data_IF_510362819638
#
_entry.id   IF_510362819638
#
_cell.length_a   1.000
_cell.length_b   1.000
_cell.length_c   1.000
_cell.angle_alpha   90.00
_cell.angle_beta   90.00
_cell.angle_gamma   90.00
#
_symmetry.space_group_name_H-M   'P 1'
#
loop_
_entity.id
_entity.type
_entity.pdbx_description
1 polymer ?
#
# COMPACT_ATOMS: atom_id res chain seq x y z
N UNK A 1 -0.76 -37.06 -32.43
CA UNK A 1 -1.14 -35.65 -31.90
C UNK A 1 -0.67 -36.01 -30.80
N UNK A 2 0.80 -36.36 -29.90
CA UNK A 2 1.13 -36.45 -29.01
C UNK A 2 1.35 -35.22 -27.36
N UNK A 3 1.56 -33.90 -28.26
CA UNK A 3 1.20 -32.53 -27.41
C UNK A 3 -0.53 -32.85 -26.88
N UNK A 4 0.24 -32.14 -25.66
CA UNK A 4 -0.79 -31.62 -25.04
C UNK A 4 -1.98 -30.22 -25.46
N UNK A 5 -2.85 -30.40 -25.95
CA UNK A 5 -3.40 -28.86 -26.12
C UNK A 5 -4.09 -28.39 -24.67
N UNK A 6 -4.25 -27.42 -24.63
CA UNK A 6 -4.84 -26.41 -23.63
C UNK A 6 -4.02 -25.88 -22.19
N UNK A 7 -3.04 -25.98 -22.24
CA UNK A 7 -1.91 -26.14 -21.23
C UNK A 7 -1.80 -24.36 -20.82
N UNK A 8 -2.50 -24.02 -20.25
CA UNK A 8 -2.43 -22.62 -19.61
C UNK A 8 -1.16 -22.32 -18.63
N UNK A 9 -0.09 -21.24 -19.27
CA UNK A 9 0.87 -20.42 -18.39
C UNK A 9 0.08 -19.47 -17.44
N UNK A 10 0.41 -19.83 -16.44
CA UNK A 10 -0.09 -18.90 -14.87
C UNK A 10 1.32 -18.15 -14.10
N UNK A 11 2.31 -18.30 -14.40
CA UNK A 11 3.66 -17.58 -14.23
C UNK A 11 4.77 -17.45 -14.65
N UNK A 12 5.36 -16.85 -15.14
CA UNK A 12 5.94 -16.46 -15.44
C UNK A 12 7.71 -15.78 -15.09
N UNK A 13 8.84 -15.75 -15.53
CA UNK A 13 9.75 -15.36 -14.44
C UNK A 13 11.40 -14.89 -15.27
N UNK A 14 11.24 -13.58 -15.94
CA UNK A 14 12.43 -13.43 -16.79
C UNK A 14 12.71 -14.09 -17.97
N UNK A 15 11.07 -14.59 -18.00
CA UNK A 15 11.21 -14.90 -19.84
C UNK A 15 11.17 -16.48 -19.89
N UNK A 16 10.72 -17.11 -18.27
CA UNK A 16 10.90 -18.52 -17.71
C UNK A 16 9.15 -19.10 -17.54
N UNK A 17 9.27 -20.29 -18.03
CA UNK A 17 7.55 -20.52 -17.50
C UNK A 17 7.66 -21.16 -16.07
N UNK A 18 7.48 -20.40 -15.36
CA UNK A 18 7.92 -21.22 -13.88
C UNK A 18 6.32 -22.15 -13.54
N UNK A 19 5.17 -21.78 -13.26
CA UNK A 19 4.27 -22.34 -13.29
C UNK A 19 2.79 -22.43 -14.50
N UNK A 20 2.24 -23.84 -14.52
CA UNK A 20 1.02 -24.04 -15.92
C UNK A 20 -0.12 -24.68 -14.91
N UNK A 21 -1.42 -24.44 -15.80
CA UNK A 21 -2.10 -25.35 -15.46
C UNK A 21 -2.22 -26.13 -17.06
N UNK A 22 -2.98 -27.58 -16.31
CA UNK A 22 -3.42 -28.41 -17.53
C UNK A 22 -4.47 -29.28 -16.92
N UNK A 23 -5.77 -29.51 -17.00
CA UNK A 23 -6.66 -30.59 -17.13
C UNK A 23 -7.08 -30.47 -15.29
N UNK A 24 -6.91 -28.56 -15.26
CA UNK A 24 -7.51 -28.01 -13.75
C UNK A 24 -6.67 -28.81 -13.03
N UNK A 25 -5.41 -29.18 -12.82
CA UNK A 25 -4.54 -29.35 -11.88
C UNK A 25 -3.42 -28.16 -12.21
N UNK A 26 -2.09 -27.50 -11.34
CA UNK A 26 -1.19 -26.94 -11.17
C UNK A 26 -0.04 -27.56 -11.28
N UNK A 27 0.91 -26.90 -12.28
CA UNK A 27 1.77 -27.61 -12.15
C UNK A 27 3.25 -26.55 -12.45
N UNK A 28 4.45 -27.46 -11.20
CA UNK A 28 5.21 -26.07 -10.95
C UNK A 28 6.50 -26.80 -11.70
N UNK A 29 7.30 -25.67 -12.19
CA UNK A 29 8.79 -26.28 -12.84
C UNK A 29 9.88 -26.64 -11.37
N UNK A 30 9.99 -28.05 -11.57
CA UNK A 30 11.12 -28.70 -11.05
C UNK A 30 12.11 -28.78 -11.28
N UNK A 31 13.54 -28.54 -10.32
CA UNK A 31 14.56 -29.56 -10.81
C UNK A 31 14.52 -30.74 -10.36
N UNK A 32 15.82 -31.32 -11.33
CA UNK A 32 16.35 -33.45 -10.79
C UNK A 32 15.18 -34.11 -11.86
N UNK A 33 15.27 -35.50 -11.53
CA UNK A 33 14.72 -36.10 -12.63
C UNK A 33 13.20 -36.21 -13.09
N UNK A 34 12.74 -36.77 -13.77
CA UNK A 34 11.85 -37.08 -14.34
C UNK A 34 10.78 -37.43 -13.47
N UNK A 35 9.38 -37.33 -13.75
CA UNK A 35 8.49 -38.32 -12.96
C UNK A 35 7.48 -38.90 -14.25
N UNK A 36 7.38 -40.10 -14.08
CA UNK A 36 5.88 -40.76 -14.84
C UNK A 36 4.34 -39.40 -14.77
N UNK A 37 4.46 -38.74 -15.53
CA UNK A 37 3.30 -37.74 -15.69
C UNK A 37 3.32 -36.43 -15.56
N UNK A 38 4.34 -35.97 -15.49
CA UNK A 38 5.53 -34.94 -15.09
C UNK A 38 5.16 -34.33 -17.03
N UNK A 39 4.64 -32.64 -16.74
CA UNK A 39 5.23 -32.25 -17.96
C UNK A 39 6.40 -31.57 -18.64
N UNK A 40 6.52 -32.14 -19.84
CA UNK A 40 7.39 -31.59 -20.54
C UNK A 40 7.57 -30.50 -21.27
N UNK A 41 8.53 -29.45 -21.56
CA UNK A 41 8.59 -28.73 -22.50
C UNK A 41 9.78 -28.18 -22.79
N UNK A 42 9.91 -28.92 -24.45
CA UNK A 42 11.63 -29.31 -24.97
C UNK A 42 11.86 -27.63 -25.27
N UNK A 43 12.77 -27.49 -24.85
CA UNK A 43 13.78 -25.83 -25.61
C UNK A 43 14.28 -26.12 -25.90
N UNK A 44 15.45 -27.08 -26.87
CA UNK A 44 15.68 -27.56 -27.92
C UNK A 44 15.28 -28.29 -28.47
N UNK A 45 16.05 -28.74 -30.02
CA UNK A 45 15.51 -30.22 -30.71
C UNK A 45 15.94 -31.57 -30.35
N UNK A 46 16.71 -31.64 -29.37
CA UNK A 46 16.94 -32.71 -28.83
C UNK A 46 15.78 -33.83 -28.59
N UNK A 47 14.82 -33.86 -28.85
CA UNK A 47 13.56 -34.60 -29.13
C UNK A 47 13.28 -34.31 -30.57
N UNK A 48 13.20 -35.92 -31.23
CA UNK A 48 12.88 -35.86 -32.75
C UNK A 48 11.46 -36.13 -32.64
N UNK A 49 10.90 -35.62 -33.73
CA UNK A 49 9.40 -34.99 -33.97
C UNK A 49 8.73 -34.57 -33.00
N UNK A 50 9.31 -34.05 -32.47
CA UNK A 50 8.50 -32.88 -31.04
C UNK A 50 8.79 -31.62 -31.11
N UNK A 51 7.41 -30.67 -31.20
CA UNK A 51 7.30 -29.49 -31.10
C UNK A 51 8.24 -28.70 -29.85
N UNK A 52 9.57 -28.11 -30.59
CA UNK A 52 10.11 -27.17 -29.45
C UNK A 52 8.84 -26.43 -29.32
N UNK A 53 8.73 -25.91 -27.35
CA UNK A 53 7.66 -24.98 -27.31
C UNK A 53 6.50 -25.44 -26.77
N UNK A 54 6.18 -26.57 -27.33
CA UNK A 54 4.88 -27.25 -26.91
C UNK A 54 5.28 -28.01 -25.62
N UNK A 55 4.05 -28.15 -24.79
CA UNK A 55 3.91 -29.60 -23.61
C UNK A 55 3.73 -30.77 -24.02
N UNK A 56 4.48 -31.76 -23.55
CA UNK A 56 4.00 -33.26 -23.95
C UNK A 56 4.08 -33.60 -22.12
N UNK A 57 3.38 -35.19 -22.14
CA UNK A 57 3.38 -35.65 -21.13
C UNK A 57 4.54 -36.54 -20.75
N UNK A 58 5.11 -36.99 -20.06
CA UNK A 58 5.99 -37.86 -19.28
C UNK A 58 5.28 -38.87 -19.46
N UNK A 59 5.50 -39.92 -20.16
CA UNK A 59 5.08 -41.52 -20.18
C UNK A 59 6.23 -42.49 -19.84
N UNK A 60 7.38 -41.98 -19.57
CA UNK A 60 8.53 -43.57 -18.66
C UNK A 60 9.19 -42.18 -18.16
N UNK A 61 10.23 -43.38 -17.65
CA UNK A 61 11.37 -42.59 -17.20
C UNK A 61 12.71 -43.29 -17.46
N UNK A 62 13.82 -42.84 -18.20
CA UNK A 62 14.83 -43.40 -18.39
C UNK A 62 15.83 -43.83 -17.02
N UNK A 63 16.63 -44.90 -17.60
CA UNK A 63 17.87 -45.52 -16.56
C UNK A 63 18.36 -44.30 -15.63
N UNK A 64 18.81 -43.44 -16.36
CA UNK A 64 19.69 -42.13 -15.70
C UNK A 64 18.52 -40.81 -15.48
N UNK A 65 16.85 -41.41 -15.09
CA UNK A 65 16.08 -40.09 -14.64
C UNK A 65 15.43 -38.85 -15.54
N UNK A 66 16.07 -39.34 -17.34
CA UNK A 66 15.51 -38.50 -17.98
C UNK A 66 14.00 -38.99 -18.46
N UNK A 67 13.45 -37.61 -19.26
CA UNK A 67 11.78 -38.12 -19.22
C UNK A 67 11.81 -38.38 -21.05
N UNK A 68 10.56 -39.74 -20.85
CA UNK A 68 10.14 -40.00 -22.26
C UNK A 68 8.68 -39.63 -22.63
N UNK A 69 8.90 -39.05 -24.24
CA UNK A 69 7.34 -38.84 -24.08
C UNK A 69 6.85 -39.53 -25.40
N UNK A 70 5.84 -39.55 -25.78
CA UNK A 70 5.12 -39.51 -27.03
C UNK A 70 5.24 -38.71 -27.64
N UNK A 71 6.19 -38.51 -29.39
CA UNK A 71 6.09 -37.29 -30.06
C UNK A 71 5.10 -37.01 -31.21
N UNK A 72 4.86 -36.30 -31.72
CA UNK A 72 4.06 -35.88 -32.89
C UNK A 72 3.30 -36.93 -33.59
N UNK A 73 4.06 -37.70 -33.94
CA UNK A 73 4.10 -38.88 -34.82
C UNK A 73 3.65 -40.47 -34.25
N UNK A 74 3.88 -40.09 -32.75
CA UNK A 74 3.69 -41.32 -31.77
C UNK A 74 4.45 -41.99 -31.54
N UNK A 75 5.68 -42.12 -31.48
CA UNK A 75 6.52 -42.29 -31.52
C UNK A 75 7.40 -42.20 -29.92
N UNK A 76 8.54 -42.91 -29.12
CA UNK A 76 8.50 -43.37 -27.89
C UNK A 76 9.94 -42.94 -28.31
N UNK A 77 9.99 -41.47 -27.62
CA UNK A 77 11.06 -40.46 -27.46
C UNK A 77 11.99 -40.31 -26.78
N UNK A 78 12.87 -40.12 -26.07
CA UNK A 78 13.64 -39.66 -24.69
C UNK A 78 14.97 -38.81 -25.12
N UNK A 79 15.08 -37.53 -24.12
CA UNK A 79 15.94 -36.67 -24.40
C UNK A 79 16.71 -36.53 -22.84
N UNK A 80 18.14 -36.23 -23.22
CA UNK A 80 19.04 -35.72 -21.88
C UNK A 80 18.16 -34.24 -21.43
N UNK A 81 18.27 -34.42 -20.00
CA UNK A 81 17.75 -32.98 -19.20
C UNK A 81 18.08 -32.07 -19.91
N UNK A 82 18.71 -31.53 -20.40
CA UNK A 82 19.64 -30.02 -20.58
C UNK A 82 18.58 -29.80 -21.99
N UNK A 83 18.16 -30.31 -22.49
CA UNK A 83 16.93 -30.42 -23.84
C UNK A 83 15.46 -29.68 -23.70
N UNK A 84 15.01 -29.67 -22.38
CA UNK A 84 13.55 -29.56 -21.53
C UNK A 84 13.73 -28.80 -20.64
N UNK A 85 11.90 -28.35 -19.93
CA UNK A 85 11.97 -27.72 -18.75
C UNK A 85 11.23 -28.97 -18.27
N UNK A 86 10.80 -29.51 -17.03
CA UNK A 86 9.79 -30.11 -15.91
C UNK A 86 8.87 -29.18 -15.45
N UNK A 87 7.97 -29.62 -15.22
CA UNK A 87 6.66 -29.51 -14.59
C UNK A 87 6.01 -30.51 -13.97
N UNK A 88 6.41 -30.47 -12.60
CA UNK A 88 5.54 -31.58 -11.76
C UNK A 88 4.39 -30.79 -11.10
N UNK A 89 3.19 -32.09 -10.94
CA UNK A 89 1.81 -31.82 -10.58
C UNK A 89 1.91 -31.45 -9.09
N UNK A 90 1.41 -30.12 -8.73
CA UNK A 90 1.19 -30.22 -7.53
C UNK A 90 -0.10 -30.51 -6.59
N UNK A 91 0.25 -31.41 -5.94
CA UNK A 91 -1.14 -31.51 -5.21
C UNK A 91 -1.47 -30.64 -4.44
N UNK A 92 -2.67 -30.18 -5.15
CA UNK A 92 -3.59 -29.30 -3.76
C UNK A 92 -3.63 -30.73 -2.89
N UNK A 93 -3.57 -29.69 -1.67
CA UNK A 93 -3.92 -30.27 -0.41
C UNK A 93 -5.13 -29.69 -0.44
N UNK A 94 -6.27 -30.43 -1.36
CA UNK A 94 -7.69 -30.06 -1.31
C UNK A 94 -8.28 -31.07 0.53
N UNK A 95 -9.37 -30.28 1.34
CA UNK A 95 -9.83 -30.61 2.30
C UNK A 95 -10.72 -31.96 1.57
N UNK A 96 -10.36 -33.41 2.55
CA UNK A 96 -11.28 -34.07 1.95
C UNK A 96 -12.67 -34.09 1.98
N UNK A 97 -13.18 -34.97 1.62
CA UNK A 97 -15.01 -34.49 1.21
C UNK A 97 -15.91 -34.69 2.70
N UNK A 98 -14.91 -35.34 3.87
CA UNK A 98 -15.48 -34.92 5.18
C UNK A 98 -14.73 -34.11 6.10
N UNK A 99 -13.96 -33.62 5.50
CA UNK A 99 -13.71 -31.93 6.27
C UNK A 99 -14.36 -30.83 5.12
N UNK A 100 -14.95 -31.24 4.08
CA UNK A 100 -15.62 -30.12 3.35
C UNK A 100 -17.17 -29.85 3.44
N UNK A 101 -17.55 -31.47 4.09
CA UNK A 101 -18.99 -31.03 4.71
C UNK A 101 -18.84 -30.89 6.29
N UNK A 102 -18.13 -31.30 6.96
CA UNK A 102 -17.79 -30.85 8.27
C UNK A 102 -17.72 -29.12 8.40
N UNK A 103 -17.17 -28.51 7.34
CA UNK A 103 -16.75 -27.03 6.86
C UNK A 103 -18.18 -26.55 6.51
N UNK A 104 -18.92 -27.13 5.94
CA UNK A 104 -20.44 -26.59 5.33
C UNK A 104 -21.29 -26.79 6.54
N UNK A 105 -21.24 -28.15 7.27
CA UNK A 105 -22.20 -27.91 8.26
C UNK A 105 -22.26 -27.33 9.49
N UNK A 106 -20.86 -26.38 9.43
CA UNK A 106 -20.39 -25.22 10.72
C UNK A 106 -21.39 -24.19 10.12
N UNK A 107 -21.22 -23.73 8.42
CA UNK A 107 -21.46 -22.69 7.92
C UNK A 107 -22.74 -22.66 8.08
N UNK A 108 -23.51 -23.89 7.96
CA UNK A 108 -25.19 -24.30 7.63
C UNK A 108 -25.72 -23.77 9.12
N UNK A 109 -24.54 -24.37 10.32
CA UNK A 109 -25.36 -23.75 11.70
C UNK A 109 -25.25 -22.29 11.92
N UNK A 110 -24.10 -21.62 11.56
CA UNK A 110 -23.71 -20.65 11.29
C UNK A 110 -24.99 -19.57 10.42
N UNK A 111 -25.32 -19.93 9.33
CA UNK A 111 -26.31 -19.51 8.96
C UNK A 111 -27.87 -18.87 9.59
N UNK A 112 -27.94 -20.53 9.93
CA UNK A 112 -28.72 -20.94 10.82
C UNK A 112 -29.26 -19.85 12.07
N UNK A 113 -28.57 -19.68 12.40
CA UNK A 113 -28.15 -18.69 13.82
C UNK A 113 -28.35 -17.42 13.43
N UNK A 114 -27.96 -16.88 11.91
CA UNK A 114 -27.68 -15.71 11.50
C UNK A 114 -29.25 -15.25 11.46
N UNK A 115 -29.90 -16.38 10.43
CA UNK A 115 -31.53 -16.30 10.03
C UNK A 115 -32.14 -16.44 10.79
N UNK A 116 -31.87 -16.80 12.34
CA UNK A 116 -32.23 -16.93 13.56
C UNK A 116 -32.39 -15.71 14.20
N UNK A 117 -31.54 -14.68 14.21
CA UNK A 117 -31.13 -13.71 14.65
C UNK A 117 -31.63 -12.39 13.45
N UNK A 118 -31.89 -12.61 12.55
CA UNK A 118 -32.65 -11.46 11.65
C UNK A 118 -33.67 -11.91 11.54
N UNK A 119 -34.65 -13.28 12.06
CA UNK A 119 -35.94 -13.24 12.03
C UNK A 119 -36.47 -12.74 13.28
N UNK A 120 -35.94 -12.74 14.47
CA UNK A 120 -36.20 -12.18 15.87
C UNK A 120 -36.13 -11.10 15.51
N UNK A 121 -35.42 -10.08 14.55
CA UNK A 121 -35.30 -8.86 14.27
C UNK A 121 -36.44 -8.11 13.49
N UNK A 122 -37.41 -9.09 12.89
CA UNK A 122 -38.45 -8.82 12.06
C UNK A 122 -40.15 -8.51 12.52
N UNK A 123 -39.41 -8.15 13.50
CA UNK A 123 -40.61 -7.13 14.36
C UNK A 123 -40.95 -5.87 14.06
N UNK A 124 -41.77 -5.26 13.59
CA UNK A 124 -41.89 -3.99 13.09
C UNK A 124 -42.03 -2.91 14.40
N UNK A 125 -40.73 -2.33 14.26
CA UNK A 125 -39.81 -1.18 15.09
C UNK A 125 -41.15 0.13 15.00
N UNK A 126 -41.54 0.62 16.45
CA UNK A 126 -41.98 2.19 15.98
C UNK A 126 -41.09 2.82 16.77
N UNK A 127 -40.93 3.88 16.20
CA UNK A 127 -40.16 5.19 17.07
C UNK A 127 -41.11 6.00 17.36
N UNK A 128 -41.03 6.49 18.53
CA UNK A 128 -41.99 7.43 19.19
C UNK A 128 -41.27 9.18 18.66
N UNK A 129 -42.36 9.70 18.14
CA UNK A 129 -42.27 10.76 17.42
C UNK A 129 -42.85 12.26 18.40
N UNK A 130 -42.94 13.10 18.07
CA UNK A 130 -43.42 14.34 18.76
C UNK A 130 -44.85 14.53 18.00
N UNK A 131 -45.75 15.50 19.32
CA UNK A 131 -46.91 15.09 18.37
C UNK A 131 -47.70 16.19 17.64
N UNK A 132 -46.51 16.87 17.42
CA UNK A 132 -46.53 17.89 15.87
C UNK A 132 -46.01 17.65 15.03
N UNK A 133 -45.48 16.30 15.05
CA UNK A 133 -45.34 15.73 13.59
C UNK A 133 -45.88 14.84 13.06
N UNK A 134 -47.37 14.61 14.32
CA UNK A 134 -48.09 12.98 13.88
C UNK A 134 -49.00 13.54 12.49
N UNK A 135 -49.30 12.06 11.50
CA UNK A 135 -49.54 12.70 10.42
C UNK A 135 -50.67 10.90 9.95
N UNK A 136 -51.29 11.45 8.70
CA UNK A 136 -52.13 9.96 8.79
C UNK A 136 -51.31 8.85 8.56
N UNK A 137 -51.46 7.41 8.97
CA UNK A 137 -50.47 6.16 9.19
C UNK A 137 -49.37 6.27 10.21
N UNK A 138 -49.25 7.14 10.94
CA UNK A 138 -48.44 6.73 11.96
C UNK A 138 -49.40 6.24 12.96
N UNK A 139 -48.71 6.11 14.32
CA UNK A 139 -49.76 5.37 15.19
C UNK A 139 -49.63 5.95 16.42
N UNK A 140 -50.55 5.99 17.14
CA UNK A 140 -51.10 6.33 18.48
C UNK A 140 -51.27 5.68 19.58
N UNK A 141 -50.73 5.78 20.89
CA UNK A 141 -50.27 4.90 21.83
C UNK A 141 -51.30 5.69 23.34
N UNK A 142 -52.15 5.19 24.05
CA UNK A 142 -52.56 6.28 25.11
C UNK A 142 -51.96 5.18 26.39
N UNK A 143 -51.61 6.27 26.86
CA UNK A 143 -51.03 5.96 28.12
C UNK A 143 -51.79 5.43 29.19
N UNK A 144 -52.72 6.45 29.20
CA UNK A 144 -54.02 6.35 30.01
C UNK A 144 -55.21 7.19 29.64
N UNK A 145 -56.45 6.78 29.75
CA UNK A 145 -57.48 6.72 28.99
C UNK A 145 -58.78 6.48 30.21
N UNK A 146 -59.72 7.29 30.26
CA UNK A 146 -61.18 6.74 30.41
C UNK A 146 -62.65 6.07 29.62
N UNK A 147 -62.24 6.03 28.44
CA UNK A 147 -62.60 5.57 27.14
C UNK A 147 -62.96 3.90 27.41
N UNK A 148 -63.46 3.09 27.46
CA UNK A 148 -63.64 2.12 27.73
C UNK A 148 -63.57 1.50 26.05
N UNK A 149 -63.64 2.27 25.03
CA UNK A 149 -63.72 1.61 24.11
C UNK A 149 -61.53 1.77 23.17
N UNK A 150 -61.11 2.24 24.01
CA UNK A 150 -59.79 2.57 24.26
C UNK A 150 -59.06 1.63 25.02
N UNK A 151 -58.26 0.74 24.38
CA UNK A 151 -57.39 -0.13 25.25
C UNK A 151 -55.76 0.47 24.84
N UNK A 152 -55.67 1.16 26.29
CA UNK A 152 -54.34 1.37 26.90
C UNK A 152 -53.48 0.48 26.14
N UNK A 153 -52.11 1.17 26.06
CA UNK A 153 -50.81 0.26 25.82
C UNK A 153 -50.76 -0.08 24.10
N UNK A 154 -51.98 -0.40 23.66
CA UNK A 154 -52.48 -0.51 21.98
C UNK A 154 -52.22 0.28 21.18
N UNK A 155 -51.57 0.10 19.88
CA UNK A 155 -51.24 1.18 18.94
C UNK A 155 -52.39 1.05 17.83
N UNK A 156 -52.72 2.43 17.90
CA UNK A 156 -53.82 2.69 17.11
C UNK A 156 -53.20 3.45 15.97
N UNK A 157 -53.79 3.22 14.48
CA UNK A 157 -53.17 3.88 13.45
C UNK A 157 -53.70 5.05 13.22
N UNK A 158 -53.26 6.50 13.02
CA UNK A 158 -54.04 7.38 12.24
C UNK A 158 -54.28 7.58 11.26
N UNK A 159 -55.68 7.93 11.54
CA UNK A 159 -56.54 8.48 9.97
C UNK A 159 -56.24 9.59 9.26
N UNK A 160 -56.63 10.10 10.41
CA UNK A 160 -56.18 11.70 9.85
C UNK A 160 -55.93 12.43 11.50
N UNK A 161 -55.02 13.83 10.61
CA UNK A 161 -54.76 14.97 11.76
C UNK A 161 -55.21 16.20 10.99
N UNK A 162 -55.97 16.86 12.33
CA UNK A 162 -56.64 18.41 11.85
C UNK A 162 -55.98 19.13 11.93
N UNK A 163 -56.07 20.79 11.63
CA UNK A 163 -55.67 21.68 11.57
C UNK A 163 -55.30 22.57 13.22
N UNK A 164 -56.25 21.96 13.93
CA UNK A 164 -55.94 22.11 15.06
C UNK A 164 -54.47 21.32 15.69
N UNK A 165 -54.49 20.10 15.00
CA UNK A 165 -53.68 18.89 15.62
C UNK A 165 -54.32 17.82 16.45
N UNK A 166 -55.40 17.53 16.00
CA UNK A 166 -56.10 16.62 17.12
C UNK A 166 -55.86 15.19 16.11
N UNK A 167 -55.93 14.62 16.71
CA UNK A 167 -55.34 13.03 16.31
C UNK A 167 -56.50 12.07 15.81
N UNK A 168 -57.17 11.71 14.47
CA UNK A 168 -58.18 11.13 14.56
C UNK A 168 -57.82 9.42 14.59
N UNK A 169 -58.69 8.00 14.65
CA UNK A 169 -58.12 7.18 14.55
C UNK A 169 -59.27 6.17 15.11
N UNK A 170 -59.43 4.84 14.26
CA UNK A 170 -60.44 4.01 14.90
C UNK A 170 -60.18 3.10 16.13
N UNK A 171 -61.47 3.34 16.32
CA UNK A 171 -61.54 2.47 18.32
C UNK A 171 -61.40 1.04 18.48
N UNK A 172 -61.78 0.52 19.89
CA UNK A 172 -61.81 -1.46 19.54
C UNK A 172 -63.28 -1.56 19.31
N UNK A 173 -63.99 -0.97 19.14
CA UNK A 173 -65.27 -1.02 18.49
C UNK A 173 -65.07 -0.85 16.97
N UNK A 174 -64.26 -0.43 16.44
CA UNK A 174 -64.91 0.38 14.84
C UNK A 174 -65.29 1.50 14.30
N UNK A 175 -65.65 2.49 15.51
CA UNK A 175 -65.81 3.96 15.18
C UNK A 175 -64.90 4.56 15.19
N UNK A 176 -65.28 5.70 14.62
CA UNK A 176 -64.19 6.58 14.26
C UNK A 176 -64.09 8.23 15.74
N UNK A 177 -62.72 7.98 16.52
CA UNK A 177 -62.55 8.26 17.62
C UNK A 177 -61.23 9.92 17.20
N UNK A 178 -61.10 10.74 18.42
CA UNK A 178 -59.88 11.31 18.43
C UNK A 178 -59.04 11.83 19.79
N UNK A 179 -58.13 12.38 19.64
CA UNK A 179 -56.99 12.15 21.19
C UNK A 179 -56.60 13.39 20.58
N UNK A 180 -57.33 14.62 21.96
CA UNK A 180 -57.24 15.93 22.20
C UNK A 180 -55.63 16.63 22.62
N UNK A 181 -55.22 17.33 22.27
CA UNK A 181 -54.12 17.77 22.65
C UNK A 181 -54.08 17.58 24.68
N UNK A 182 -54.95 17.98 25.21
CA UNK A 182 -55.14 17.02 26.73
C UNK A 182 -55.38 15.50 27.31
N UNK A 183 -55.21 14.96 26.17
CA UNK A 183 -54.86 13.53 26.27
C UNK A 183 -53.96 12.82 26.48
N UNK A 184 -53.56 11.89 27.58
CA UNK A 184 -52.29 11.45 28.03
C UNK A 184 -51.93 9.85 27.06
N UNK A 185 -51.10 10.25 25.66
CA UNK A 185 -50.68 9.31 24.72
C UNK A 185 -49.20 10.06 23.80
N UNK A 186 -48.73 8.93 23.42
CA UNK A 186 -47.47 9.29 22.89
C UNK A 186 -47.95 8.72 20.78
N UNK A 187 -47.25 9.37 20.25
CA UNK A 187 -47.14 8.61 18.92
C UNK A 187 -46.04 8.24 18.53
N UNK A 188 -46.17 7.49 17.53
CA UNK A 188 -45.15 6.31 16.62
C UNK A 188 -44.80 6.08 15.32
N UNK A 189 -44.30 6.23 14.89
CA UNK A 189 -43.92 5.81 13.38
C UNK A 189 -43.43 4.83 13.52
N UNK A 190 -44.47 3.79 12.03
CA UNK A 190 -43.99 2.32 12.10
C UNK A 190 -42.85 2.78 10.74
N UNK A 191 -41.49 2.17 11.09
CA UNK A 191 -40.31 2.29 10.31
C UNK A 191 -40.18 0.64 10.17
N UNK A 192 -40.19 0.11 8.12
CA UNK A 192 -40.06 -0.74 7.93
C UNK A 192 -38.58 -0.85 8.39
N UNK A 193 -37.81 -2.01 8.86
CA UNK A 193 -36.24 -2.41 9.56
C UNK A 193 -35.41 -1.81 7.95
N UNK A 194 -35.84 -1.59 7.10
CA UNK A 194 -34.71 -1.06 5.67
C UNK A 194 -34.95 0.48 5.65
N UNK A 195 -35.85 1.20 6.83
CA UNK A 195 -36.45 2.70 6.45
C UNK A 195 -35.99 3.14 7.88
N UNK A 196 -35.73 1.92 9.06
CA UNK A 196 -35.30 2.65 10.36
C UNK A 196 -33.75 2.36 10.49
N UNK A 197 -32.47 2.30 9.64
CA UNK A 197 -31.41 2.40 9.12
C UNK A 197 -31.60 3.25 8.13
N UNK A 198 -31.98 4.78 7.86
CA UNK A 198 -31.77 5.82 7.48
C UNK A 198 -30.59 7.07 8.33
N UNK A 199 -30.54 6.02 9.67
CA UNK A 199 -28.56 6.21 9.82
C UNK A 199 -28.04 4.25 9.58
N UNK A 200 -27.09 4.17 8.60
CA UNK A 200 -26.50 3.06 9.10
C UNK A 200 -25.99 3.64 10.51
N UNK A 201 -26.25 2.44 11.64
CA UNK A 201 -25.23 2.38 13.03
C UNK A 201 -24.13 2.57 12.20
N UNK A 202 -23.15 3.59 11.95
CA UNK A 202 -21.66 3.01 11.05
C UNK A 202 -20.90 2.01 12.26
N UNK A 203 -20.48 1.29 10.96
CA UNK A 203 -19.34 0.33 11.35
C UNK A 203 -18.52 1.55 11.82
N UNK A 204 -18.14 1.08 13.64
CA UNK A 204 -18.16 2.20 14.50
C UNK A 204 -16.44 1.79 14.52
N UNK A 205 -15.88 2.83 14.12
CA UNK A 205 -14.54 3.61 14.03
C UNK A 205 -13.88 2.79 14.52
N UNK A 206 -13.18 2.06 14.56
CA UNK A 206 -12.01 1.87 15.47
C UNK A 206 -10.26 2.16 15.82
N UNK A 207 -9.24 2.11 16.76
CA UNK A 207 -8.36 2.31 16.44
C UNK A 207 -7.63 1.49 15.07
N UNK A 208 -6.60 2.20 14.69
CA UNK A 208 -6.52 1.31 13.20
C UNK A 208 -6.89 1.71 12.20
N UNK A 209 -8.59 1.96 12.04
CA UNK A 209 -8.80 2.66 11.19
C UNK A 209 -8.38 4.49 10.69
N UNK A 210 -8.50 4.45 9.34
CA UNK A 210 -8.30 5.76 8.39
C UNK A 210 -9.91 6.40 8.18
N UNK A 211 -10.17 7.51 8.89
CA UNK A 211 -10.96 8.72 8.82
C UNK A 211 -11.06 9.70 7.87
N UNK A 212 -11.73 10.36 7.46
CA UNK A 212 -12.09 11.48 7.18
C UNK A 212 -12.70 12.40 7.73
N UNK A 213 -12.12 14.00 7.98
CA UNK A 213 -12.54 14.92 8.76
C UNK A 213 -13.95 15.25 7.86
N UNK A 214 -15.01 15.37 8.46
CA UNK A 214 -16.44 16.23 7.65
C UNK A 214 -16.73 17.55 8.33
N UNK A 215 -15.87 17.83 9.37
CA UNK A 215 -16.30 19.07 10.36
C UNK A 215 -15.44 19.62 11.36
N UNK A 216 -15.43 20.57 11.62
CA UNK A 216 -14.47 21.32 12.27
C UNK A 216 -15.07 21.71 13.66
N UNK A 217 -15.11 20.85 14.89
CA UNK A 217 -15.36 21.75 16.33
C UNK A 217 -14.12 22.47 16.82
N UNK A 218 -14.31 22.75 17.57
CA UNK A 218 -13.28 23.75 18.86
C UNK A 218 -12.44 22.56 19.59
N UNK A 219 -11.31 22.07 19.03
CA UNK A 219 -10.11 21.40 19.87
C UNK A 219 -9.02 20.72 19.34
N UNK A 220 -9.25 20.86 17.81
CA UNK A 220 -7.87 20.29 17.21
C UNK A 220 -7.49 20.80 15.84
N UNK A 221 -6.77 21.05 15.42
CA UNK A 221 -5.88 21.86 14.44
C UNK A 221 -6.12 20.75 13.10
N UNK A 222 -6.88 19.56 12.54
CA UNK A 222 -7.20 19.37 11.74
C UNK A 222 -8.60 19.83 10.71
N UNK A 223 -8.50 19.87 9.91
CA UNK A 223 -9.39 20.78 8.17
C UNK A 223 -10.50 20.01 7.92
N UNK A 224 -11.39 19.92 7.62
CA UNK A 224 -12.30 19.65 7.01
C UNK A 224 -11.83 18.93 5.37
N UNK A 225 -12.37 17.89 5.31
CA UNK A 225 -11.37 17.07 4.46
C UNK A 225 -10.18 15.75 4.62
N UNK A 226 -9.54 16.54 6.11
CA UNK A 226 -8.62 15.65 6.46
C UNK A 226 -8.38 14.13 6.42
N UNK A 227 -7.54 13.46 6.20
CA UNK A 227 -7.40 12.11 6.43
C UNK A 227 -6.68 11.99 7.27
N UNK A 228 -7.07 10.81 8.36
CA UNK A 228 -6.60 11.09 10.02
C UNK A 228 -6.57 9.36 10.13
N UNK A 229 -5.59 9.03 10.70
CA UNK A 229 -5.33 7.36 11.12
C UNK A 229 -5.75 7.52 12.61
N UNK A 230 -6.48 6.81 13.15
CA UNK A 230 -6.96 6.52 14.58
C UNK A 230 -6.18 5.71 15.26
N UNK A 231 -5.28 6.16 15.94
CA UNK A 231 -4.02 5.58 16.77
C UNK A 231 -4.33 5.45 18.10
N UNK A 232 -5.04 5.99 19.17
CA UNK A 232 -5.73 5.43 20.23
C UNK A 232 -7.74 5.76 20.52
N UNK A 233 -7.92 4.81 21.43
CA UNK A 233 -9.18 5.32 22.22
C UNK A 233 -9.28 6.32 23.14
N UNK A 234 -10.26 7.12 23.01
CA UNK A 234 -9.85 8.66 23.83
C UNK A 234 -11.07 7.79 24.98
N UNK A 235 -11.47 8.75 26.19
CA UNK A 235 -12.83 8.41 26.83
C UNK A 235 -14.20 9.73 25.84
N UNK A 236 -14.72 8.78 25.39
CA UNK A 236 -16.19 9.01 24.92
C UNK A 236 -16.49 10.24 24.51
N UNK A 237 -16.71 10.69 23.09
CA UNK A 237 -16.55 9.67 22.06
C UNK A 237 -15.44 10.00 21.28
N UNK A 238 -14.07 10.34 21.98
CA UNK A 238 -13.13 10.93 21.05
C UNK A 238 -12.23 9.86 20.62
N UNK A 239 -11.17 9.71 19.20
CA UNK A 239 -10.02 9.48 19.15
C UNK A 239 -8.93 10.16 19.31
N UNK A 240 -8.25 9.86 19.93
CA UNK A 240 -6.62 10.17 19.35
C UNK A 240 -6.88 10.02 17.80
N UNK A 241 -5.95 11.08 16.85
CA UNK A 241 -6.10 10.66 15.43
C UNK A 241 -4.72 11.32 15.32
N UNK A 242 -4.24 10.77 14.14
CA UNK A 242 -2.66 11.55 13.41
C UNK A 242 -3.24 11.88 11.91
N UNK A 243 -2.47 12.87 11.92
CA UNK A 243 -2.84 13.52 10.13
C UNK A 243 -1.48 12.89 9.67
N UNK A 244 -2.14 12.22 8.25
CA UNK A 244 -1.34 11.76 7.48
C UNK A 244 -0.38 12.66 6.66
N UNK A 245 -0.57 14.27 6.21
CA UNK A 245 0.03 14.86 5.74
C UNK A 245 0.74 15.65 6.36
N UNK A 246 0.91 15.22 7.91
CA UNK A 246 2.04 16.14 8.71
C UNK A 246 2.54 15.42 9.67
N UNK A 247 1.90 14.51 10.45
CA UNK A 247 1.74 13.89 11.15
C UNK A 247 1.28 14.59 12.53
N UNK A 248 0.56 15.69 12.39
CA UNK A 248 -0.18 16.15 13.68
C UNK A 248 -0.81 15.20 14.45
N UNK A 249 -1.17 15.10 15.90
CA UNK A 249 -1.53 14.69 16.55
C UNK A 249 -2.74 15.47 17.45
N UNK A 250 -3.44 15.05 16.97
CA UNK A 250 -4.78 15.75 18.19
C UNK A 250 -6.27 14.46 18.77
N UNK A 251 -6.61 15.24 19.16
CA UNK A 251 -8.17 14.58 19.80
C UNK A 251 -9.50 15.32 18.90
N UNK A 252 -10.38 13.82 18.34
CA UNK A 252 -10.83 14.48 17.46
C UNK A 252 -12.04 13.64 17.73
N UNK A 253 -13.62 14.51 17.96
CA UNK A 253 -14.73 13.03 18.00
C UNK A 253 -15.47 12.68 16.93
N UNK A 254 -15.77 11.47 16.95
CA UNK A 254 -16.11 10.23 16.39
C UNK A 254 -17.35 10.90 15.52
N UNK A 255 -17.84 12.01 15.99
CA UNK A 255 -18.85 12.08 14.98
C UNK A 255 -18.59 13.38 14.04
N UNK A 256 -17.16 13.54 14.48
CA UNK A 256 -17.06 14.62 13.39
C UNK A 256 -15.89 13.66 12.11
N UNK A 257 -16.42 12.73 12.16
CA UNK A 257 -15.73 11.98 11.37
C UNK A 257 -16.36 10.66 10.77
N UNK A 258 -16.10 10.41 9.08
CA UNK A 258 -16.68 9.20 8.10
C UNK A 258 -15.47 8.75 8.02
N UNK A 259 -16.01 7.15 7.59
CA UNK A 259 -14.81 6.11 7.26
C UNK A 259 -14.08 6.72 6.03
N UNK A 260 -12.65 7.17 6.01
CA UNK A 260 -12.67 7.37 4.44
C UNK A 260 -12.38 6.15 3.43
N UNK A 261 -12.02 5.94 2.36
CA UNK A 261 -11.92 5.48 1.36
C UNK A 261 -11.21 4.86 1.36
N UNK A 262 -10.39 3.33 0.39
CA UNK A 262 -9.19 3.19 0.45
C UNK A 262 -8.43 3.99 -1.04
N UNK A 263 -9.02 5.11 -1.57
CA UNK A 263 -8.87 5.88 -2.53
C UNK A 263 -7.99 6.98 -1.88
N UNK A 264 -9.30 7.66 -1.26
CA UNK A 264 -8.73 8.79 -0.23
C UNK A 264 -7.61 8.62 0.54
N UNK A 265 -7.64 7.07 1.04
CA UNK A 265 -6.24 6.93 2.06
C UNK A 265 -5.26 6.87 1.23
N UNK A 266 -5.39 6.00 -0.71
CA UNK A 266 -3.67 5.94 -0.95
C UNK A 266 -3.51 7.60 -1.70
N UNK A 267 -4.63 8.44 -1.87
CA UNK A 267 -4.17 10.01 -2.32
C UNK A 267 -3.67 10.69 -0.80
N UNK A 268 -3.57 10.16 0.07
CA UNK A 268 -3.72 10.75 1.34
C UNK A 268 -2.13 10.74 1.70
N UNK A 269 -1.57 9.08 1.44
CA UNK A 269 -0.52 8.98 1.99
C UNK A 269 0.77 9.27 0.96
N UNK A 270 0.15 9.31 -0.86
CA UNK A 270 0.85 9.58 -1.88
C UNK A 270 1.25 11.47 -1.66
N UNK A 271 0.04 11.91 -1.39
CA UNK A 271 0.44 13.74 -1.29
C UNK A 271 1.52 13.83 0.10
N UNK A 272 1.24 13.29 1.26
CA UNK A 272 2.28 12.91 2.41
C UNK A 272 3.58 12.63 1.66
N UNK A 273 3.86 11.41 0.81
CA UNK A 273 4.97 11.19 0.58
C UNK A 273 5.40 13.01 -0.57
N UNK A 274 4.88 12.67 -1.06
CA UNK A 274 5.51 13.92 -2.20
C UNK A 274 5.50 15.71 -1.25
N UNK A 275 4.80 15.80 -0.05
CA UNK A 275 4.64 17.19 0.78
C UNK A 275 6.36 17.18 1.43
N UNK A 276 7.34 15.88 1.71
CA UNK A 276 8.10 15.70 2.33
C UNK A 276 9.43 16.32 1.32
N UNK A 277 9.09 16.51 -0.33
CA UNK A 277 9.88 17.30 -0.97
C UNK A 277 9.64 18.61 -1.31
N UNK A 278 10.37 19.60 -0.45
CA UNK A 278 10.13 20.80 -1.02
C UNK A 278 10.53 21.41 -1.70
N UNK A 279 10.20 22.55 -2.46
CA UNK A 279 11.19 23.48 -3.43
C UNK A 279 12.39 23.98 -3.12
N UNK A 280 12.87 23.60 -3.80
CA UNK A 280 14.46 23.87 -3.46
C UNK A 280 15.10 22.58 -2.86
N UNK A 281 14.59 21.29 -2.24
CA UNK A 281 15.35 20.43 -1.40
C UNK A 281 16.24 19.43 -2.71
N UNK A 282 17.05 19.19 -1.76
CA UNK A 282 18.26 18.44 -2.71
C UNK A 282 17.97 17.15 -2.87
N UNK A 283 18.04 16.19 -3.81
CA UNK A 283 17.22 15.00 -3.91
C UNK A 283 18.49 13.97 -4.45
N UNK A 284 18.73 12.81 -4.41
CA UNK A 284 19.39 12.04 -5.36
C UNK A 284 18.30 10.77 -6.45
N UNK A 285 18.41 10.42 -7.52
CA UNK A 285 17.77 9.95 -8.12
C UNK A 285 18.32 8.43 -7.94
N UNK A 286 17.66 7.47 -7.30
CA UNK A 286 17.34 6.21 -7.68
C UNK A 286 17.47 5.26 -9.04
N UNK A 287 16.11 6.06 -9.09
CA UNK A 287 15.81 4.75 -10.53
C UNK A 287 15.01 5.89 -11.58
N UNK A 288 14.92 5.12 -12.50
CA UNK A 288 14.12 5.84 -13.94
C UNK A 288 15.19 7.00 -14.61
N UNK A 289 16.48 7.31 -14.49
CA UNK A 289 17.11 7.68 -15.07
C UNK A 289 17.32 7.67 -16.36
N UNK A 290 17.35 8.65 -17.38
CA UNK A 290 17.72 8.21 -18.89
C UNK A 290 16.58 7.99 -19.37
N UNK A 291 15.19 7.43 -19.10
CA UNK A 291 14.07 7.23 -19.51
C UNK A 291 12.93 8.53 -19.65
N UNK A 292 12.27 8.55 -20.55
CA UNK A 292 10.94 9.55 -20.52
C UNK A 292 10.04 9.16 -19.01
N UNK A 293 10.15 10.06 -18.02
CA UNK A 293 10.09 11.21 -18.28
C UNK A 293 11.07 11.92 -17.50
N UNK A 294 12.15 11.10 -17.41
CA UNK A 294 13.43 12.03 -16.81
C UNK A 294 14.60 11.83 -17.69
N UNK A 295 14.18 12.09 -18.66
CA UNK A 295 15.43 12.21 -19.99
C UNK A 295 16.61 13.52 -19.44
N UNK A 296 17.67 13.29 -19.60
CA UNK A 296 18.73 13.66 -19.06
C UNK A 296 19.04 13.95 -17.98
N UNK A 297 18.33 13.28 -16.90
CA UNK A 297 18.46 13.01 -15.56
C UNK A 297 19.31 11.09 -15.56
N UNK A 298 20.06 11.20 -14.86
CA UNK A 298 21.11 9.58 -14.52
C UNK A 298 20.82 9.10 -12.93
N UNK A 299 20.95 8.38 -12.93
CA UNK A 299 21.02 7.76 -11.48
C UNK A 299 21.53 7.70 -10.89
N UNK A 300 21.57 8.00 -9.62
CA UNK A 300 23.25 8.39 -8.29
C UNK A 300 23.21 10.07 -8.12
N UNK A 301 22.55 10.51 -9.60
CA UNK A 301 23.25 11.97 -9.48
C UNK A 301 22.06 12.86 -8.54
N UNK A 302 22.67 13.87 -8.08
CA UNK A 302 21.74 14.92 -7.40
C UNK A 302 21.13 15.61 -8.30
N UNK A 303 19.57 16.25 -7.68
CA UNK A 303 19.23 17.05 -8.27
C UNK A 303 18.12 17.76 -7.41
N UNK A 304 17.78 19.73 -7.92
CA UNK A 304 17.04 20.45 -7.07
C UNK A 304 15.74 19.86 -7.25
N UNK A 305 14.29 19.95 -5.94
CA UNK A 305 13.31 20.15 -6.48
C UNK A 305 12.61 21.15 -6.35
N UNK A 306 11.80 21.40 -7.69
CA UNK A 306 11.43 22.60 -8.02
C UNK A 306 10.31 22.62 -7.88
N UNK A 307 9.29 21.36 -7.94
CA UNK A 307 7.41 21.55 -7.40
C UNK A 307 7.26 20.00 -7.40
N UNK A 308 5.94 19.79 -6.72
CA UNK A 308 5.81 18.47 -5.80
C UNK A 308 4.48 18.09 -5.76
N UNK A 309 4.04 18.67 -6.69
CA UNK A 309 2.25 18.04 -7.22
C UNK A 309 2.30 18.58 -8.99
N UNK A 310 3.62 18.02 -9.59
CA UNK A 310 2.84 18.22 -10.70
C UNK A 310 2.34 17.21 -11.47
N UNK A 311 0.67 17.66 -12.39
CA UNK A 311 -0.05 16.81 -12.45
C UNK A 311 0.58 16.31 -14.39
N UNK A 312 0.41 14.98 -14.21
CA UNK A 312 0.74 14.29 -15.59
C UNK A 312 0.07 13.25 -15.99
N UNK A 313 -0.10 12.64 -17.64
CA UNK A 313 -1.01 11.72 -18.05
C UNK A 313 -1.01 10.50 -17.11
N UNK A 314 0.12 10.17 -16.71
CA UNK A 314 1.12 8.79 -15.86
C UNK A 314 0.41 9.21 -14.16
N UNK A 315 -0.06 10.31 -13.78
CA UNK A 315 -0.38 10.28 -12.29
C UNK A 315 0.26 12.00 -12.07
N UNK A 316 0.52 11.81 -10.64
CA UNK A 316 1.02 12.94 -10.16
C UNK A 316 2.97 12.62 -9.72
N UNK A 317 3.16 13.75 -10.01
CA UNK A 317 4.46 13.52 -10.17
C UNK A 317 5.58 14.53 -9.19
N UNK A 318 7.06 14.66 -8.92
CA UNK A 318 7.62 15.69 -8.11
C UNK A 318 8.53 15.78 -9.49
N UNK A 319 8.85 17.41 -9.42
CA UNK A 319 9.41 17.92 -10.70
C UNK A 319 10.68 18.29 -9.81
N UNK A 320 11.80 17.66 -10.98
CA UNK A 320 13.20 18.00 -10.47
C UNK A 320 13.71 18.75 -11.67
N UNK A 321 15.01 19.54 -11.33
CA UNK A 321 15.46 20.33 -12.11
C UNK A 321 16.95 20.66 -12.23
N UNK A 322 17.59 20.75 -13.22
CA UNK A 322 19.02 20.20 -13.56
C UNK A 322 19.42 21.26 -14.84
N UNK A 323 20.14 22.40 -14.77
CA UNK A 323 20.64 22.91 -15.99
C UNK A 323 19.38 23.41 -16.53
N UNK A 324 18.17 23.74 -16.50
CA UNK A 324 17.16 24.06 -16.76
C UNK A 324 16.26 23.44 -17.39
N UNK A 325 17.03 22.32 -17.29
CA UNK A 325 15.93 20.96 -18.15
C UNK A 325 14.85 20.38 -16.42
N UNK A 326 13.61 20.30 -17.32
CA UNK A 326 12.70 19.30 -16.05
C UNK A 326 12.51 18.33 -15.81
N UNK A 327 12.91 17.15 -14.81
CA UNK A 327 12.28 15.65 -15.08
C UNK A 327 11.38 15.60 -14.28
N UNK A 328 10.61 14.66 -14.35
CA UNK A 328 9.51 13.89 -13.54
C UNK A 328 9.65 12.50 -12.69
N UNK A 329 9.69 12.71 -11.09
CA UNK A 329 9.96 11.51 -10.86
C UNK A 329 8.99 11.43 -9.86
N UNK A 330 8.91 10.19 -9.22
CA UNK A 330 7.82 9.48 -8.27
C UNK A 330 8.73 9.83 -7.04
N UNK A 331 7.54 9.99 -5.85
CA UNK A 331 8.67 9.75 -4.42
C UNK A 331 9.49 8.52 -4.15
N UNK A 332 8.96 7.15 -4.72
CA UNK A 332 9.73 6.59 -4.59
C UNK A 332 11.11 6.23 -5.18
N UNK A 333 11.21 7.02 -6.30
CA UNK A 333 12.55 7.13 -7.02
C UNK A 333 13.41 8.26 -6.63
N UNK A 334 13.34 8.83 -5.88
CA UNK A 334 13.63 9.76 -4.85
C UNK A 334 14.43 9.22 -3.59
N UNK A 335 15.26 9.78 -3.50
CA UNK A 335 15.75 10.13 -2.24
C UNK A 335 16.07 11.54 -1.42
N UNK A 336 15.85 11.80 -0.38
CA UNK A 336 15.97 13.39 -0.11
C UNK A 336 16.96 13.24 0.44
N UNK A 337 17.84 13.85 0.09
CA UNK A 337 19.41 14.69 1.28
C UNK A 337 19.57 15.80 1.96
N UNK A 338 20.13 15.42 2.76
CA UNK A 338 20.52 16.49 4.24
C UNK A 338 21.03 17.79 3.53
N UNK A 339 20.98 18.61 3.52
CA UNK A 339 21.70 20.36 3.58
C UNK A 339 23.32 19.62 3.27
N UNK A 340 23.92 19.41 4.12
CA UNK A 340 25.13 18.80 4.64
C UNK A 340 25.62 18.32 3.64
N UNK A 341 25.04 17.16 3.26
CA UNK A 341 25.37 15.61 2.46
C UNK A 341 25.22 16.64 1.20
N UNK A 342 24.44 17.09 0.03
CA UNK A 342 24.17 17.80 -0.97
C UNK A 342 25.21 18.62 -1.35
N UNK A 343 25.35 19.34 -0.20
CA UNK A 343 26.69 20.87 -0.54
C UNK A 343 27.66 19.97 -0.70
N UNK A 344 28.01 19.11 0.29
CA UNK A 344 29.45 18.26 0.14
C UNK A 344 29.41 17.65 -0.87
N UNK A 345 28.28 16.72 -2.21
CA UNK A 345 28.17 16.45 -3.81
C UNK A 345 27.94 17.90 -4.24
N UNK A 346 27.98 18.96 -3.99
CA UNK A 346 28.15 19.80 -4.91
C UNK A 346 29.44 19.96 -5.25
N UNK A 347 30.32 20.64 -3.78
CA UNK A 347 31.21 21.05 -3.94
C UNK A 347 32.37 19.86 -4.97
N UNK A 348 31.81 18.43 -4.71
CA UNK A 348 32.72 17.14 -5.81
C UNK A 348 32.53 17.19 -6.86
N UNK A 349 31.44 17.60 -7.14
CA UNK A 349 31.01 18.32 -8.81
C UNK A 349 31.30 19.16 -8.99
N UNK A 350 31.47 20.27 -8.47
CA UNK A 350 31.89 21.60 -8.92
C UNK A 350 33.34 21.42 -9.64
N UNK A 351 34.21 20.40 -8.78
CA UNK A 351 35.62 20.60 -9.77
C UNK A 351 35.32 18.57 -10.60
N UNK A 352 34.69 18.44 -10.84
CA UNK A 352 33.86 17.33 -11.95
C UNK A 352 34.42 15.99 -11.28
N UNK A 353 34.22 15.66 -10.29
CA UNK A 353 34.69 14.44 -9.60
C UNK A 353 33.25 14.01 -8.59
N UNK A 354 33.35 12.70 -8.34
CA UNK A 354 32.31 12.61 -7.21
C UNK A 354 33.32 12.48 -5.78
N UNK A 355 31.98 12.35 -5.02
CA UNK A 355 32.19 12.12 -3.45
C UNK A 355 33.10 11.14 -3.32
N UNK A 356 34.43 11.82 -2.39
CA UNK A 356 35.33 10.97 -1.93
C UNK A 356 36.79 10.28 -2.85
N UNK A 357 36.35 11.28 -4.14
CA UNK A 357 37.16 10.74 -5.03
C UNK A 357 38.65 11.41 -5.59
N UNK A 358 39.30 11.25 -4.36
CA UNK A 358 40.51 11.43 -4.42
C UNK A 358 41.78 11.32 -4.78
N UNK A 359 41.88 12.04 -5.44
CA UNK A 359 43.63 11.69 -6.58
C UNK A 359 44.87 12.29 -6.04
N UNK A 360 46.01 11.39 -6.64
CA UNK A 360 47.52 11.98 -6.23
C UNK A 360 47.52 13.12 -6.59
N UNK A 361 47.88 14.13 -5.49
CA UNK A 361 48.15 15.39 -5.56
C UNK A 361 47.37 16.04 -5.29
N UNK A 362 46.07 15.77 -4.40
CA UNK A 362 45.30 16.56 -3.76
C UNK A 362 46.11 16.57 -2.55
N UNK A 363 45.35 18.00 -1.98
CA UNK A 363 45.94 18.58 -0.84
C UNK A 363 44.93 18.45 -0.04
N UNK A 364 44.85 18.02 1.21
CA UNK A 364 43.56 17.25 1.99
C UNK A 364 44.45 17.99 3.59
N UNK A 365 43.40 18.13 4.09
CA UNK A 365 43.46 18.49 5.82
C UNK A 365 43.11 17.14 6.47
N UNK A 366 43.86 17.10 7.31
CA UNK A 366 43.68 15.88 8.32
C UNK A 366 43.30 16.09 9.88
N UNK A 367 42.24 15.14 10.53
CA UNK A 367 41.95 15.40 11.62
C UNK A 367 42.33 14.37 12.16
N UNK A 368 43.54 13.73 12.45
CA UNK A 368 43.85 12.49 13.40
C UNK A 368 44.84 12.46 14.14
N UNK A 369 44.67 12.61 15.58
CA UNK A 369 45.03 12.60 17.18
C UNK A 369 46.33 11.53 16.95
N UNK A 370 46.02 10.48 17.00
CA UNK A 370 46.35 9.23 16.89
C UNK A 370 47.54 8.89 16.74
N UNK A 371 47.92 9.05 15.16
CA UNK A 371 49.31 9.25 14.08
C UNK A 371 49.99 10.30 14.05
N UNK A 372 49.53 11.66 14.05
CA UNK A 372 50.43 12.52 13.78
C UNK A 372 50.53 14.20 14.93
N UNK A 373 50.34 13.39 16.08
CA UNK A 373 50.05 14.31 17.43
C UNK A 373 50.04 15.75 16.81
N UNK A 374 49.20 16.12 16.29
CA UNK A 374 49.16 17.40 14.72
C UNK A 374 47.75 17.47 14.09
N UNK A 375 47.19 18.65 13.85
CA UNK A 375 46.00 18.88 12.92
C UNK A 375 47.05 19.38 11.53
N UNK A 376 47.06 19.01 10.42
CA UNK A 376 47.78 19.80 9.72
C UNK A 376 47.09 19.03 8.15
N UNK A 377 48.02 19.58 6.78
CA UNK A 377 47.82 19.43 5.52
C UNK A 377 48.61 18.22 5.25
N UNK A 378 48.44 17.42 4.32
CA UNK A 378 49.28 16.36 3.52
C UNK A 378 48.46 16.49 2.22
N UNK A 379 49.65 15.66 1.00
CA UNK A 379 49.39 15.28 0.08
C UNK A 379 48.83 13.89 -0.44
N UNK A 380 47.55 13.35 -0.66
CA UNK A 380 47.61 12.47 -1.75
C UNK A 380 48.40 11.69 -2.30
N UNK A 381 49.42 10.66 -2.04
CA UNK A 381 49.74 10.35 -2.70
C UNK A 381 49.40 9.07 -3.04
N UNK A 382 48.45 7.59 -3.01
CA UNK A 382 47.79 6.92 -3.78
C UNK A 382 46.48 6.54 -2.63
N UNK A 383 45.89 5.12 -3.47
CA UNK A 383 44.80 5.26 -2.51
C UNK A 383 45.44 3.69 -2.01
N UNK A 384 44.70 3.28 -0.97
CA UNK A 384 45.24 1.96 -0.20
C UNK A 384 44.19 1.08 -0.30
N UNK A 385 42.65 1.52 -0.11
CA UNK A 385 41.48 1.34 -0.18
C UNK A 385 40.28 1.65 -0.12
N UNK A 386 39.20 1.41 -0.45
CA UNK A 386 37.79 1.88 -0.68
C UNK A 386 37.84 2.89 0.49
N UNK A 387 38.20 2.46 1.75
CA UNK A 387 38.23 3.53 3.11
C UNK A 387 39.24 4.42 3.51
N UNK A 388 40.48 4.10 2.68
CA UNK A 388 41.47 4.94 3.39
C UNK A 388 42.43 5.18 1.96
N UNK A 389 42.69 6.49 2.29
CA UNK A 389 44.11 7.65 1.19
C UNK A 389 45.25 7.33 2.23
N UNK A 390 46.60 7.51 1.45
CA UNK A 390 47.79 7.30 1.86
C UNK A 390 48.05 8.86 1.30
N UNK A 391 48.49 9.23 2.53
CA UNK A 391 48.83 10.95 2.09
C UNK A 391 50.49 11.27 2.69
N UNK A 392 50.92 12.26 2.24
CA UNK A 392 52.50 12.58 2.54
C UNK A 392 52.43 14.33 3.36
N UNK A 393 52.71 13.85 4.62
CA UNK A 393 53.31 14.82 5.81
C UNK A 393 53.59 15.20 6.19
N UNK A 394 53.84 16.16 6.78
CA UNK A 394 55.00 16.37 8.53
C UNK A 394 54.26 16.13 9.55
N UNK A 395 55.29 15.30 9.82
CA UNK A 395 55.21 14.89 11.74
C UNK A 395 55.60 16.14 12.75
N UNK A 396 55.52 15.93 13.39
CA UNK A 396 55.24 16.54 14.92
C UNK A 396 56.52 17.07 14.84
N UNK A 397 57.88 16.40 14.42
CA UNK A 397 59.26 16.56 14.44
C UNK A 397 59.47 17.51 12.97
N UNK A 398 58.61 17.77 12.16
CA UNK A 398 59.00 18.41 10.64
C UNK A 398 59.79 17.57 9.77
N UNK A 399 59.49 15.96 9.82
CA UNK A 399 59.89 15.40 9.09
C UNK A 399 58.55 15.32 7.53
N UNK A 400 58.87 14.44 6.49
CA UNK A 400 58.05 14.09 5.93
C UNK A 400 57.55 12.44 5.76
N UNK A 401 56.48 12.14 6.04
CA UNK A 401 56.02 10.84 6.18
C UNK A 401 54.96 10.63 5.69
N UNK A 402 54.58 9.17 5.40
CA UNK A 402 53.51 8.55 4.75
C UNK A 402 52.54 7.77 5.55
N UNK A 403 51.68 8.46 5.77
CA UNK A 403 50.44 8.32 6.60
C UNK A 403 49.25 7.54 5.74
N UNK A 404 48.12 6.43 6.32
CA UNK A 404 47.68 5.61 6.51
C UNK A 404 46.37 6.25 6.73
N UNK A 405 45.08 7.29 6.04
CA UNK A 405 44.26 8.20 6.72
C UNK A 405 42.92 7.48 6.53
N UNK A 406 42.14 6.85 7.56
CA UNK A 406 40.55 7.06 6.74
C UNK A 406 39.67 8.24 6.15
N UNK A 407 39.27 7.84 5.05
CA UNK A 407 38.52 8.92 4.51
C UNK A 407 37.76 10.13 5.09
N UNK A 408 36.87 9.66 6.40
CA UNK A 408 35.97 10.01 6.63
C UNK A 408 37.11 10.82 8.00
N UNK A 409 38.23 10.97 7.88
CA UNK A 409 39.04 11.86 8.52
C UNK A 409 39.88 12.93 7.38
N UNK A 410 39.70 13.22 6.01
CA UNK A 410 40.00 13.95 5.53
C UNK A 410 39.03 14.76 5.07
N UNK A 411 39.46 15.80 5.03
CA UNK A 411 39.04 17.21 3.90
C UNK A 411 39.65 17.62 3.15
N UNK A 412 39.40 17.67 1.21
CA UNK A 412 39.71 18.10 0.29
C UNK A 412 40.08 19.72 0.67
N UNK A 413 41.03 20.10 0.33
CA UNK A 413 41.16 21.82 0.69
C UNK A 413 41.64 22.20 -0.96
N UNK A 414 42.59 21.32 -1.68
CA UNK A 414 42.95 21.76 -3.25
C UNK A 414 42.80 20.74 -3.84
N UNK A 415 42.51 20.65 -5.40
CA UNK A 415 42.24 19.54 -5.66
C UNK A 415 43.29 19.81 -6.70
N UNK A 416 44.31 18.65 -7.21
CA UNK A 416 45.24 18.86 -7.94
C UNK A 416 44.82 19.26 -9.04
N UNK A 417 44.15 19.53 -9.87
CA UNK A 417 43.89 20.42 -11.06
C UNK A 417 43.72 21.71 -11.08
N UNK A 418 44.01 22.40 -9.92
CA UNK A 418 43.42 23.50 -9.33
C UNK A 418 44.82 24.04 -8.38
N UNK A 419 45.94 23.06 -8.70
CA UNK A 419 47.49 23.72 -8.09
C UNK A 419 48.09 24.26 -9.44
N UNK A 420 48.47 25.23 -8.69
CA UNK A 420 49.48 26.16 -9.67
C UNK A 420 51.10 25.58 -9.77
N UNK A 421 51.73 25.04 -8.41
CA UNK A 421 52.50 24.50 -8.35
C UNK A 421 52.99 23.76 -9.29
N UNK A 422 51.59 22.76 -9.88
CA UNK A 422 52.03 21.82 -11.00
C UNK A 422 51.58 22.02 -12.45
N UNK A 423 51.26 23.50 -12.51
CA UNK A 423 51.13 23.92 -13.87
C UNK A 423 52.47 23.97 -14.48
N UNK A 424 52.80 22.89 -15.67
CA UNK A 424 53.98 22.61 -16.29
C UNK A 424 55.06 21.55 -16.43
N UNK A 425 54.17 20.60 -16.04
CA UNK A 425 54.69 19.10 -15.81
C UNK A 425 53.70 18.39 -17.18
N UNK A 426 53.27 18.73 -18.20
CA UNK A 426 52.98 17.83 -19.10
C UNK A 426 54.16 16.50 -19.50
#
# INVERSE_FOLDING_TARGET
MAKLEGVKTLDMVNGEITKVAYNGAEYERVEGPAQTGDLVLPITDGFRDATKGSFYKAIDVDRDGDAVILDDVGDRDGSFRHNYDLFRKVSASHPTLEERVSTNEKDIESLKFDVATLKGEAEPKYIRIDKSEAKAGDFVKFIETYDDDITTEKMYEIDQVDWLGDIYFTDDVGDENYASADDTYAVYRKVSAASAEAEPKPERLKVGDYAKVVREEFGHLFDTDDIIELIEAGNNPNFKARRLSDGEVWFVDASELVRATDEEIAEAKDAAARAQFKEGAKVRLKSGGGEYPLLGFENGKVYSVSYNNSRRTDGKSIEITHAGMLGYATPDQLELLPEEEAAEIEKWAAIGREVDEYKKGDIVAYDDPVWFETIGFGEVVRRRSERAIVIEALDNYGYVKRYTVPIDRLKLITPTEARFDRKGVE
#
